data_IF_150792694036
#
_entry.id   IF_150792694036
#
_cell.length_a   1.000
_cell.length_b   1.000
_cell.length_c   1.000
_cell.angle_alpha   90.00
_cell.angle_beta   90.00
_cell.angle_gamma   90.00
#
_symmetry.space_group_name_H-M   'P 1'
#
loop_
_entity.id
_entity.type
_entity.pdbx_description
1 polymer ?
#
# COMPACT_ATOMS: atom_id res chain seq x y z
N UNK A 1 32.94 -49.20 41.49
CA UNK A 1 33.13 -49.38 39.91
C UNK A 1 31.83 -48.74 39.77
N UNK A 2 30.36 -49.24 40.03
CA UNK A 2 29.29 -48.93 40.08
C UNK A 2 28.75 -47.67 39.63
N UNK A 3 29.54 -46.91 40.16
CA UNK A 3 28.91 -45.37 40.27
C UNK A 3 29.66 -44.69 38.91
N UNK A 4 30.82 -45.33 38.29
CA UNK A 4 31.34 -44.37 37.30
C UNK A 4 31.10 -45.24 36.00
N UNK A 5 30.46 -46.54 36.21
CA UNK A 5 29.66 -46.87 35.36
C UNK A 5 28.31 -46.51 35.15
N UNK A 6 27.60 -45.82 36.19
CA UNK A 6 26.45 -45.20 35.90
C UNK A 6 26.96 -43.67 35.75
N UNK A 7 27.69 -43.19 35.55
CA UNK A 7 28.26 -42.09 35.08
C UNK A 7 28.39 -41.97 33.87
N UNK A 8 28.99 -42.79 32.79
CA UNK A 8 29.54 -43.01 31.42
C UNK A 8 28.15 -43.00 30.86
N UNK A 9 27.11 -44.06 31.89
CA UNK A 9 25.86 -44.46 30.48
C UNK A 9 25.16 -42.67 30.73
N UNK A 10 25.00 -42.20 31.76
CA UNK A 10 24.16 -41.17 31.65
C UNK A 10 24.93 -39.79 30.65
N UNK A 11 26.11 -39.58 30.66
CA UNK A 11 26.65 -39.19 29.43
C UNK A 11 26.30 -39.08 28.39
N UNK A 12 26.38 -40.52 28.12
CA UNK A 12 25.93 -41.06 26.46
C UNK A 12 24.78 -40.58 26.33
N UNK A 13 23.72 -41.01 26.95
CA UNK A 13 22.43 -40.75 27.26
C UNK A 13 22.65 -39.31 26.71
N UNK A 14 22.75 -38.38 27.49
CA UNK A 14 22.63 -37.14 27.17
C UNK A 14 23.13 -36.21 26.40
N UNK A 15 24.16 -37.02 25.85
CA UNK A 15 24.90 -36.67 24.39
C UNK A 15 24.10 -37.24 23.55
N UNK A 16 23.12 -38.22 23.40
CA UNK A 16 22.03 -39.03 22.40
C UNK A 16 21.01 -38.18 22.35
N UNK A 17 20.31 -37.60 23.93
CA UNK A 17 19.19 -36.55 23.54
C UNK A 17 19.68 -34.95 23.03
N UNK A 18 20.93 -34.70 23.26
CA UNK A 18 21.61 -33.06 22.83
C UNK A 18 21.29 -33.37 21.19
N UNK A 19 21.89 -34.41 20.50
CA UNK A 19 22.05 -34.58 18.91
C UNK A 19 20.43 -34.65 18.80
N UNK A 20 19.67 -35.75 19.18
CA UNK A 20 18.26 -35.69 18.59
C UNK A 20 17.49 -34.34 19.28
N UNK A 21 17.73 -33.58 20.31
CA UNK A 21 17.18 -32.51 20.13
C UNK A 21 17.62 -31.10 18.76
N UNK A 22 18.96 -31.01 18.26
CA UNK A 22 19.49 -30.36 17.34
C UNK A 22 18.76 -31.14 16.31
N UNK A 23 18.56 -31.74 15.93
CA UNK A 23 18.00 -32.94 14.78
C UNK A 23 16.22 -32.08 15.05
N UNK A 24 15.90 -32.40 15.56
CA UNK A 24 14.66 -31.84 15.97
C UNK A 24 14.73 -30.27 15.48
N UNK A 25 15.47 -29.74 16.19
CA UNK A 25 15.03 -28.40 15.89
C UNK A 25 15.54 -27.89 14.37
N UNK A 26 16.66 -28.36 13.67
CA UNK A 26 16.92 -28.22 12.51
C UNK A 26 15.66 -28.65 11.30
N UNK A 27 15.00 -29.77 11.33
CA UNK A 27 13.82 -30.32 10.91
C UNK A 27 12.32 -29.56 10.87
N UNK A 28 12.92 -29.00 12.35
CA UNK A 28 11.58 -28.04 12.56
C UNK A 28 11.47 -26.58 12.05
N UNK A 29 13.07 -26.36 11.77
CA UNK A 29 13.71 -24.95 10.75
C UNK A 29 13.42 -25.03 9.35
N UNK A 30 13.54 -26.45 9.62
CA UNK A 30 13.38 -26.62 7.61
C UNK A 30 11.56 -26.60 7.12
N UNK A 31 10.67 -26.96 8.13
CA UNK A 31 9.65 -27.50 7.69
C UNK A 31 8.69 -26.02 7.97
N UNK A 32 8.96 -25.00 8.98
CA UNK A 32 8.69 -23.75 8.92
C UNK A 32 9.04 -22.98 7.85
N UNK A 33 9.96 -23.17 7.37
CA UNK A 33 10.56 -22.62 6.35
C UNK A 33 9.60 -22.58 4.58
N UNK A 34 10.01 -24.19 4.98
CA UNK A 34 9.13 -24.17 3.43
C UNK A 34 7.64 -23.99 3.79
N UNK A 35 6.96 -23.74 4.95
CA UNK A 35 5.15 -23.89 4.88
C UNK A 35 5.29 -22.42 4.51
N UNK A 36 6.05 -21.12 4.99
CA UNK A 36 6.50 -20.33 4.89
C UNK A 36 6.65 -19.84 3.66
N UNK A 37 7.50 -20.43 2.35
CA UNK A 37 8.02 -19.85 1.28
C UNK A 37 6.47 -20.12 0.69
N UNK A 38 5.73 -21.53 0.87
CA UNK A 38 4.89 -22.11 -0.05
C UNK A 38 3.65 -20.75 0.34
N UNK A 39 3.16 -20.88 1.15
CA UNK A 39 2.35 -19.52 2.06
C UNK A 39 2.46 -18.17 1.31
N UNK A 40 3.40 -17.94 1.12
CA UNK A 40 4.25 -16.42 0.23
C UNK A 40 3.71 -16.41 -1.13
N UNK A 41 4.30 -17.77 -1.79
CA UNK A 41 3.84 -18.21 -2.89
C UNK A 41 2.23 -18.21 -3.42
N UNK A 42 1.51 -18.85 -2.17
CA UNK A 42 0.06 -18.59 -2.71
C UNK A 42 -0.31 -17.72 -2.60
N UNK A 43 0.07 -16.67 -1.56
CA UNK A 43 -0.62 -15.22 -1.20
C UNK A 43 0.01 -14.44 -2.47
N UNK A 44 1.37 -14.31 -2.91
CA UNK A 44 1.24 -13.90 -4.19
C UNK A 44 0.66 -14.07 -4.90
N UNK A 45 0.63 -15.01 -5.53
CA UNK A 45 -0.54 -15.67 -6.88
C UNK A 45 -1.74 -15.31 -6.88
N UNK A 46 -2.79 -15.18 -5.45
CA UNK A 46 -3.59 -14.89 -5.37
C UNK A 46 -3.89 -13.61 -5.71
N UNK A 47 -3.18 -12.69 -4.65
CA UNK A 47 -2.99 -10.88 -4.86
C UNK A 47 -2.57 -10.75 -6.36
N UNK A 48 -1.51 -11.59 -7.32
CA UNK A 48 -1.55 -11.06 -8.33
C UNK A 48 -2.36 -11.13 -9.53
N UNK A 49 -3.39 -11.90 -9.23
CA UNK A 49 -4.83 -12.45 -9.64
C UNK A 49 -5.83 -11.12 -9.76
N UNK A 50 -6.12 -11.04 -8.66
CA UNK A 50 -6.98 -9.73 -8.01
C UNK A 50 -6.66 -8.88 -8.37
N UNK A 51 -5.25 -8.46 -8.24
CA UNK A 51 -4.57 -7.31 -8.66
C UNK A 51 -4.85 -7.05 -10.05
N UNK A 52 -4.89 -7.91 -11.02
CA UNK A 52 -4.84 -8.01 -12.45
C UNK A 52 -6.73 -7.83 -12.69
N UNK A 53 -7.31 -8.50 -12.41
CA UNK A 53 -8.96 -8.32 -12.25
C UNK A 53 -9.03 -6.51 -12.01
N UNK A 54 -8.75 -6.21 -11.00
CA UNK A 54 -8.61 -4.79 -10.13
C UNK A 54 -8.34 -3.70 -11.57
N UNK A 55 -7.15 -3.82 -12.19
CA UNK A 55 -6.59 -2.83 -12.86
C UNK A 55 -7.89 -3.40 -14.65
N UNK A 56 -8.02 -4.56 -14.77
CA UNK A 56 -9.02 -4.50 -15.94
C UNK A 56 -10.40 -3.74 -15.64
N UNK A 57 -10.97 -3.82 -14.37
CA UNK A 57 -12.20 -3.25 -14.08
C UNK A 57 -12.47 -1.82 -13.77
N UNK A 58 -11.33 -1.43 -13.41
CA UNK A 58 -10.66 -0.07 -13.55
C UNK A 58 -10.77 0.73 -14.94
N UNK A 59 -10.23 0.11 -15.79
CA UNK A 59 -9.80 0.63 -16.86
C UNK A 59 -11.60 0.50 -17.79
N UNK A 60 -12.57 -0.34 -17.50
CA UNK A 60 -13.59 -0.55 -17.95
C UNK A 60 -14.76 0.40 -17.03
N UNK A 61 -13.93 1.13 -16.34
CA UNK A 61 -15.10 2.44 -15.34
C UNK A 61 -16.18 1.53 -14.87
N UNK A 62 -16.28 0.14 -14.17
CA UNK A 62 -17.38 -0.42 -14.03
C UNK A 62 -17.49 -0.46 -12.72
N UNK A 63 -18.53 -0.06 -12.21
CA UNK A 63 -19.01 -0.11 -10.52
C UNK A 63 -18.38 -1.32 -10.15
N UNK A 64 -18.25 -2.53 -9.94
CA UNK A 64 -17.33 -3.38 -10.28
C UNK A 64 -15.95 -3.28 -9.35
N UNK A 65 -15.37 -2.09 -9.75
CA UNK A 65 -14.13 -1.52 -9.23
C UNK A 65 -13.90 -1.61 -8.06
N UNK A 66 -14.82 -1.30 -7.30
CA UNK A 66 -15.20 -0.22 -5.80
C UNK A 66 -14.88 -1.86 -4.78
N UNK A 67 -15.54 -3.14 -5.39
CA UNK A 67 -15.84 -4.10 -4.65
C UNK A 67 -13.96 -4.84 -4.69
N UNK A 68 -13.56 -5.15 -6.22
CA UNK A 68 -12.19 -5.40 -6.44
C UNK A 68 -11.27 -4.63 -5.50
N UNK A 69 -11.12 -3.65 -5.29
CA UNK A 69 -10.43 -2.09 -5.02
C UNK A 69 -10.34 -3.00 -2.88
N UNK A 70 -11.44 -2.99 -2.73
CA UNK A 70 -11.26 -3.68 -1.24
C UNK A 70 -10.90 -4.68 -0.93
N UNK A 71 -11.49 -5.85 -1.42
CA UNK A 71 -10.66 -7.14 -1.95
C UNK A 71 -9.41 -7.40 -2.02
N UNK A 72 -8.66 -6.38 -2.67
CA UNK A 72 -7.36 -6.24 -3.42
C UNK A 72 -6.50 -5.65 -1.98
N UNK A 73 -6.92 -4.58 -1.46
CA UNK A 73 -6.28 -4.27 -0.52
C UNK A 73 -6.45 -5.10 0.75
N UNK A 74 -7.46 -5.56 1.35
CA UNK A 74 -7.50 -6.73 2.15
C UNK A 74 -6.55 -7.93 1.51
N UNK A 75 -6.56 -8.11 0.84
CA UNK A 75 -5.66 -9.57 0.29
C UNK A 75 -3.87 -8.88 0.66
N UNK A 76 -3.91 -7.22 0.48
CA UNK A 76 -2.37 -6.72 0.38
C UNK A 76 -2.18 -6.82 1.86
N UNK A 77 -2.99 -6.63 2.88
CA UNK A 77 -2.48 -6.85 4.42
C UNK A 77 -2.18 -8.49 4.74
N UNK A 78 -2.91 -9.54 4.11
CA UNK A 78 -2.79 -10.65 4.59
C UNK A 78 -1.30 -11.14 3.43
N UNK A 79 -0.58 -10.22 2.64
CA UNK A 79 0.46 -10.48 1.79
C UNK A 79 1.52 -9.74 2.85
N UNK A 80 1.06 -8.81 3.64
CA UNK A 80 2.18 -7.87 4.45
C UNK A 80 2.53 -8.52 5.83
N UNK A 81 1.35 -9.13 6.58
CA UNK A 81 1.45 -10.21 7.47
C UNK A 81 2.37 -11.38 7.40
N UNK A 82 2.36 -11.94 5.95
CA UNK A 82 2.96 -13.33 5.59
C UNK A 82 4.53 -12.54 5.66
N UNK A 83 5.03 -11.75 5.23
CA UNK A 83 5.99 -11.21 4.77
C UNK A 83 6.89 -10.73 6.23
N UNK A 84 6.09 -10.14 6.87
CA UNK A 84 6.40 -9.64 8.73
C UNK A 84 6.99 -11.13 9.39
N UNK A 85 5.75 -11.62 9.03
CA UNK A 85 6.23 -13.69 9.76
C UNK A 85 7.70 -13.99 8.95
N UNK A 86 7.34 -14.01 7.64
CA UNK A 86 8.55 -14.68 7.02
C UNK A 86 9.94 -13.80 7.16
N UNK A 87 10.38 -12.27 7.24
CA UNK A 87 11.02 -11.79 7.76
C UNK A 87 11.27 -11.98 9.42
N UNK A 88 10.92 -12.09 10.02
CA UNK A 88 11.21 -12.68 11.76
C UNK A 88 11.96 -13.85 11.41
N UNK A 89 11.17 -14.90 10.60
CA UNK A 89 11.91 -15.86 11.14
C UNK A 89 13.34 -16.09 10.34
N UNK A 90 13.28 -15.49 8.85
CA UNK A 90 14.72 -15.38 8.46
C UNK A 90 15.88 -14.36 8.65
N UNK A 91 15.80 -13.84 9.75
CA UNK A 91 16.56 -12.58 10.22
C UNK A 91 17.50 -14.09 11.28
N UNK A 92 18.84 -14.09 10.85
CA UNK A 92 19.42 -14.89 12.13
C UNK A 92 19.38 -14.00 13.25
N UNK A 93 19.23 -14.59 14.35
CA UNK A 93 19.78 -13.65 15.56
C UNK A 93 20.94 -12.83 16.05
N UNK A 94 22.10 -13.75 14.99
CA UNK A 94 23.53 -13.60 15.17
C UNK A 94 23.19 -12.19 14.37
N UNK A 95 22.42 -11.77 13.24
CA UNK A 95 22.53 -10.79 12.32
C UNK A 95 22.06 -9.38 13.10
N UNK A 96 21.02 -9.19 13.57
CA UNK A 96 20.68 -8.41 14.74
C UNK A 96 21.59 -8.16 15.97
N UNK A 97 22.31 -8.96 16.79
CA UNK A 97 23.27 -9.05 17.65
C UNK A 97 24.68 -8.34 16.86
N UNK A 98 24.94 -8.42 15.26
CA UNK A 98 26.30 -7.71 15.06
C UNK A 98 25.74 -6.43 14.68
N UNK A 99 24.49 -6.23 14.08
CA UNK A 99 24.22 -4.71 13.99
C UNK A 99 23.46 -3.86 15.01
N UNK A 100 23.46 -4.71 16.33
CA UNK A 100 23.22 -3.82 18.04
C UNK A 100 24.52 -3.73 18.41
N UNK A 101 25.32 -4.48 17.96
CA UNK A 101 27.17 -4.44 18.47
C UNK A 101 28.05 -2.94 17.59
N UNK A 102 27.44 -3.27 16.10
CA UNK A 102 28.29 -2.04 15.42
C UNK A 102 27.58 -0.26 16.09
N UNK A 103 26.57 -0.77 16.57
CA UNK A 103 25.42 0.58 16.88
C UNK A 103 25.87 1.12 18.20
N UNK A 104 26.41 0.08 19.19
CA UNK A 104 26.88 -0.24 20.35
C UNK A 104 28.34 0.63 20.53
N UNK A 105 29.02 0.29 19.83
CA UNK A 105 30.41 1.21 19.54
C UNK A 105 30.40 2.87 19.33
N UNK A 106 29.27 2.95 18.60
CA UNK A 106 28.79 4.59 18.92
C UNK A 106 27.70 4.92 19.73
N UNK A 107 27.79 4.92 20.97
CA UNK A 107 26.84 4.78 21.84
C UNK A 107 26.18 6.52 21.54
N UNK A 108 26.89 7.55 21.58
CA UNK A 108 26.34 8.90 21.12
C UNK A 108 24.94 8.60 19.47
N UNK A 109 25.60 7.73 19.22
CA UNK A 109 24.63 7.81 17.58
C UNK A 109 23.36 6.89 18.39
N UNK A 110 23.29 5.86 18.92
CA UNK A 110 21.85 5.08 19.15
C UNK A 110 21.31 6.05 20.24
N UNK A 111 21.63 6.71 21.07
CA UNK A 111 20.55 8.07 21.55
C UNK A 111 20.15 9.30 20.19
N UNK A 112 21.01 9.45 19.50
CA UNK A 112 20.22 10.25 18.39
C UNK A 112 19.18 9.39 17.54
N UNK A 113 20.06 7.81 17.48
CA UNK A 113 18.65 7.19 16.83
C UNK A 113 18.05 7.07 17.15
N UNK A 114 17.52 6.91 18.83
CA UNK A 114 16.51 6.87 19.19
C UNK A 114 15.41 8.33 19.40
N UNK A 115 15.83 9.27 19.25
CA UNK A 115 15.07 10.27 19.07
C UNK A 115 14.89 10.71 18.00
N UNK A 116 15.46 10.24 16.99
CA UNK A 116 15.41 10.52 15.17
C UNK A 116 14.15 9.41 15.00
N UNK A 117 14.18 8.71 15.27
CA UNK A 117 13.40 7.27 14.65
C UNK A 117 11.71 7.66 14.50
N UNK A 118 11.57 8.21 15.60
CA UNK A 118 10.04 8.28 15.82
C UNK A 118 9.82 9.66 14.63
N UNK A 119 10.83 10.55 14.39
CA UNK A 119 10.51 11.90 13.81
C UNK A 119 10.29 11.47 12.47
N UNK A 120 11.54 10.57 12.06
CA UNK A 120 11.70 9.74 10.51
C UNK A 120 10.31 9.27 10.14
N UNK A 121 9.71 8.16 11.33
CA UNK A 121 8.21 7.79 11.00
C UNK A 121 7.55 8.79 10.27
N UNK A 122 7.10 9.78 11.36
CA UNK A 122 6.33 10.86 11.54
C UNK A 122 6.54 11.35 9.62
N UNK A 123 7.47 12.05 9.70
CA UNK A 123 7.91 12.49 8.30
C UNK A 123 8.09 11.91 7.15
N UNK A 124 7.77 10.21 7.13
CA UNK A 124 7.72 9.57 5.84
C UNK A 124 5.87 9.29 5.97
N UNK A 125 5.37 9.31 6.71
CA UNK A 125 3.98 9.25 6.84
C UNK A 125 3.27 10.59 6.16
N UNK A 126 4.16 11.75 6.95
CA UNK A 126 3.19 13.08 6.20
C UNK A 126 3.60 13.23 4.97
N UNK A 127 4.66 12.84 4.26
CA UNK A 127 5.24 13.23 3.26
C UNK A 127 4.27 12.09 1.77
N UNK A 128 3.85 10.16 2.34
CA UNK A 128 2.92 9.40 1.92
C UNK A 128 1.55 10.22 1.62
N UNK A 129 0.76 10.64 2.85
CA UNK A 129 -0.56 10.90 2.68
C UNK A 129 -0.62 12.61 2.22
N UNK A 130 0.68 13.07 2.26
CA UNK A 130 0.56 14.50 1.37
C UNK A 130 0.57 14.36 -0.51
N UNK A 131 1.16 13.29 -0.42
CA UNK A 131 1.56 12.91 -2.07
C UNK A 131 0.79 12.25 -2.42
N UNK A 132 -0.51 11.31 -1.64
CA UNK A 132 -1.36 10.97 -2.32
C UNK A 132 -2.40 11.94 -2.06
N UNK A 133 -2.57 12.64 -0.98
CA UNK A 133 -3.29 13.93 -1.19
C UNK A 133 -4.06 15.21 -2.54
N UNK A 134 -2.14 15.28 -2.45
CA UNK A 134 -1.84 15.86 -4.16
C UNK A 134 -2.18 15.54 -5.23
N UNK A 135 -2.35 14.08 -5.49
CA UNK A 135 -2.65 13.16 -6.34
C UNK A 135 -4.14 13.43 -6.62
N UNK A 136 -5.15 12.94 -5.59
CA UNK A 136 -6.14 12.46 -5.31
C UNK A 136 -7.29 13.93 -5.88
N UNK A 137 -6.41 15.02 -4.99
CA UNK A 137 -7.01 16.40 -5.13
C UNK A 137 -6.78 17.40 -5.73
N UNK A 138 -6.01 17.24 -7.12
CA UNK A 138 -5.43 18.20 -7.76
C UNK A 138 -6.84 18.18 -9.05
N UNK A 139 -6.89 19.54 -8.61
CA UNK A 139 -8.69 20.34 -9.42
C UNK A 139 -8.85 20.07 -10.66
N UNK A 140 -7.91 20.10 -11.43
CA UNK A 140 -7.77 19.38 -12.76
C UNK A 140 -8.77 17.91 -12.74
N UNK A 141 -7.79 16.92 -12.22
CA UNK A 141 -8.48 15.62 -11.94
C UNK A 141 -9.79 15.76 -11.44
N UNK A 142 -10.32 16.59 -10.54
CA UNK A 142 -11.49 16.29 -9.99
C UNK A 142 -12.79 17.18 -11.29
N UNK A 143 -12.37 18.14 -11.57
CA UNK A 143 -13.04 18.86 -12.49
C UNK A 143 -13.34 18.28 -14.08
N UNK A 144 -12.26 16.82 -14.12
CA UNK A 144 -12.46 16.26 -15.29
C UNK A 144 -13.38 15.18 -14.99
N UNK A 145 -13.50 14.66 -13.63
CA UNK A 145 -14.56 13.82 -13.43
C UNK A 145 -15.86 14.04 -13.39
N UNK A 146 -16.02 15.23 -12.44
CA UNK A 146 -17.39 16.06 -12.53
C UNK A 146 -17.94 15.85 -14.36
N UNK A 147 -17.27 16.75 -14.92
CA UNK A 147 -17.86 16.54 -16.80
C UNK A 147 -17.79 15.47 -16.97
N UNK A 148 -16.81 14.33 -16.56
CA UNK A 148 -17.24 13.09 -17.27
C UNK A 148 -18.75 12.24 -16.81
N UNK A 149 -18.61 12.40 -15.38
CA UNK A 149 -20.04 11.96 -14.69
C UNK A 149 -21.20 13.01 -15.09
N UNK A 150 -20.88 14.00 -15.35
CA UNK A 150 -22.41 14.76 -15.57
C UNK A 150 -22.84 15.05 -14.70
N UNK A 151 -21.75 15.71 -13.89
CA UNK A 151 -22.26 16.03 -12.13
C UNK A 151 -21.92 17.95 -12.10
N UNK A 152 -22.70 18.62 -11.82
CA UNK A 152 -22.12 19.89 -11.32
C UNK A 152 -21.21 20.10 -10.22
N UNK A 153 -20.25 20.99 -10.46
CA UNK A 153 -19.01 21.17 -9.47
C UNK A 153 -19.48 21.49 -7.74
N UNK A 154 -20.62 22.13 -8.03
CA UNK A 154 -21.20 22.74 -6.63
C UNK A 154 -22.10 22.10 -5.50
N UNK A 155 -22.80 21.54 -6.39
CA UNK A 155 -23.86 20.51 -5.75
C UNK A 155 -23.62 19.38 -5.81
N UNK A 156 -23.46 18.90 -6.99
CA UNK A 156 -22.14 17.05 -7.09
C UNK A 156 -23.68 16.65 -7.51
N UNK A 157 -24.85 17.14 -7.70
CA UNK A 157 -25.93 16.11 -8.73
C UNK A 157 -25.86 16.02 -10.26
N UNK A 158 -26.52 15.56 -10.80
CA UNK A 158 -26.40 15.15 -11.90
C UNK A 158 -27.41 16.47 -12.85
N UNK A 159 -26.49 16.74 -13.66
CA UNK A 159 -26.50 18.27 -14.49
C UNK A 159 -26.67 17.77 -15.86
N UNK A 160 -27.50 18.54 -16.74
CA UNK A 160 -27.65 18.39 -18.08
C UNK A 160 -26.74 19.69 -18.66
N UNK A 161 -25.54 19.13 -19.29
CA UNK A 161 -24.89 20.24 -20.14
C UNK A 161 -24.92 20.78 -21.27
N UNK A 162 -26.63 20.09 -21.61
CA UNK A 162 -26.90 21.48 -22.96
C UNK A 162 -27.51 23.10 -21.96
N UNK A 163 -28.06 22.48 -20.77
CA UNK A 163 -28.59 23.92 -20.06
C UNK A 163 -27.53 25.02 -19.58
N UNK A 164 -27.85 26.28 -19.82
CA UNK A 164 -26.73 27.32 -19.11
C UNK A 164 -26.55 27.05 -17.71
N UNK A 165 -27.65 26.62 -16.75
CA UNK A 165 -27.63 26.93 -15.16
C UNK A 165 -27.74 25.39 -14.95
N UNK A 166 -27.62 25.46 -13.82
CA UNK A 166 -27.65 23.60 -12.71
C UNK A 166 -29.33 23.60 -11.98
N UNK A 167 -30.42 22.95 -12.52
CA UNK A 167 -31.63 23.24 -12.17
C UNK A 167 -32.05 23.15 -10.91
N UNK A 168 -30.53 22.80 -9.56
CA UNK A 168 -30.57 22.82 -8.53
C UNK A 168 -30.35 23.64 -7.55
N UNK A 169 -29.28 24.16 -8.35
CA UNK A 169 -28.20 25.05 -6.94
C UNK A 169 -27.98 26.74 -8.09
N UNK A 170 -28.81 26.59 -9.08
CA UNK A 170 -29.18 27.92 -10.21
C UNK A 170 -27.29 28.61 -10.74
N UNK A 171 -26.19 27.40 -10.17
CA UNK A 171 -25.03 27.99 -10.67
C UNK A 171 -24.60 27.43 -11.90
N UNK A 172 -23.86 28.68 -12.45
CA UNK A 172 -24.00 28.78 -14.06
C UNK A 172 -22.56 27.78 -14.86
N UNK A 173 -23.28 27.22 -15.57
CA UNK A 173 -22.47 25.38 -16.10
C UNK A 173 -21.93 26.21 -17.76
N UNK A 174 -22.70 26.96 -17.94
CA UNK A 174 -22.01 26.84 -19.39
C UNK A 174 -22.22 28.69 -19.90
N UNK A 175 -20.65 29.29 -20.19
CA UNK A 175 -20.85 30.91 -20.29
C UNK A 175 -20.46 31.06 -21.84
N UNK A 176 -20.78 32.38 -22.14
CA UNK A 176 -20.72 32.73 -23.74
C UNK A 176 -19.31 33.22 -24.09
N UNK A 177 -18.82 32.75 -24.88
CA UNK A 177 -17.64 32.88 -25.53
C UNK A 177 -17.54 34.10 -26.14
N UNK A 178 -16.66 35.29 -25.52
CA UNK A 178 -16.29 36.48 -26.31
C UNK A 178 -15.97 36.89 -27.97
N UNK A 179 -15.84 35.97 -28.63
CA UNK A 179 -14.79 35.51 -29.60
C UNK A 179 -16.28 35.22 -30.63
N UNK A 180 -17.04 34.17 -30.42
CA UNK A 180 -17.37 33.41 -31.25
C UNK A 180 -18.91 33.70 -31.17
N UNK A 181 -19.42 34.10 -29.73
CA UNK A 181 -20.47 34.38 -29.23
C UNK A 181 -21.08 33.21 -28.75
N UNK A 182 -20.97 31.98 -29.02
CA UNK A 182 -21.25 30.39 -28.93
C UNK A 182 -21.33 30.69 -27.25
N UNK A 183 -22.07 29.36 -26.85
CA UNK A 183 -21.95 28.73 -25.94
C UNK A 183 -20.90 27.56 -25.53
N UNK A 184 -20.02 27.71 -24.00
CA UNK A 184 -18.70 26.89 -23.82
C UNK A 184 -18.86 26.58 -22.61
N UNK A 185 -18.60 25.43 -22.37
CA UNK A 185 -18.38 24.94 -20.84
C UNK A 185 -17.65 25.91 -19.84
N UNK A 186 -17.73 26.56 -18.94
CA UNK A 186 -17.35 27.67 -17.97
C UNK A 186 -15.75 27.29 -17.42
N UNK A 187 -15.36 25.62 -17.57
CA UNK A 187 -14.33 24.72 -16.62
C UNK A 187 -13.52 24.65 -17.93
N UNK A 188 -13.91 24.38 -18.85
CA UNK A 188 -12.85 24.06 -19.86
C UNK A 188 -11.90 25.16 -20.37
N UNK A 189 -10.71 24.93 -20.84
CA UNK A 189 -9.55 25.84 -21.02
C UNK A 189 -9.90 26.38 -22.19
N UNK A 190 -10.44 25.89 -23.43
CA UNK A 190 -10.60 26.00 -24.60
C UNK A 190 -12.55 25.73 -25.29
N UNK A 191 -12.97 27.29 -26.32
CA UNK A 191 -13.76 26.83 -26.43
C UNK A 191 -13.90 25.85 -27.29
N UNK A 192 -15.03 24.86 -27.30
CA UNK A 192 -15.93 23.67 -28.16
C UNK A 192 -15.88 23.98 -29.39
N UNK A 193 -15.94 25.79 -29.95
CA UNK A 193 -16.83 25.80 -30.98
C UNK A 193 -14.78 26.62 -32.17
N UNK A 194 -14.74 27.35 -31.79
CA UNK A 194 -13.40 28.41 -31.99
C UNK A 194 -11.85 28.19 -31.14
N UNK A 195 -12.09 26.72 -30.46
CA UNK A 195 -10.55 27.17 -29.89
C UNK A 195 -9.92 27.97 -28.91
N UNK A 196 -10.98 29.27 -29.10
CA UNK A 196 -10.10 30.04 -28.08
C UNK A 196 -9.95 29.92 -26.78
N UNK A 197 -9.00 30.64 -25.88
CA UNK A 197 -8.65 30.29 -24.24
C UNK A 197 -9.48 31.27 -23.51
N UNK A 198 -10.76 30.59 -23.02
CA UNK A 198 -11.75 31.23 -22.42
C UNK A 198 -11.08 30.72 -20.43
N UNK A 199 -10.16 30.78 -19.97
CA UNK A 199 -9.71 30.42 -18.97
C UNK A 199 -9.50 31.86 -18.42
N UNK A 200 -9.78 32.81 -18.87
CA UNK A 200 -9.34 34.56 -18.60
C UNK A 200 -10.64 35.25 -18.13
#
# INVERSE_FOLDING_TARGET
EIKNQFRWEVEILDGKVEIAEKDYKNAYMLYRIYVAILSFLFAITVFLILYKIYVKQKIKNSPQTIIFSVATFAYWLVLLQISVLFIWDIIPHKLLEWIGNLFAMFTPLVYLVQFLWPIIIIAIFWFLVFKIQKRLYSPQNILKRFITDKKCPNCWNSVDFTKPFCPLCSHEIQIKCPLCHEFSLKWMPYCSNCWWDISK
#
